data_IF_905723817558
#
_entry.id   IF_905723817558
#
_cell.length_a   1.000
_cell.length_b   1.000
_cell.length_c   1.000
_cell.angle_alpha   90.00
_cell.angle_beta   90.00
_cell.angle_gamma   90.00
#
_symmetry.space_group_name_H-M   'P 1'
#
loop_
_entity.id
_entity.type
_entity.pdbx_description
1 polymer ?
#
# COMPACT_ATOMS: atom_id res chain seq x y z
N UNK A 1 -86.45 -50.55 -0.65
CA UNK A 1 -85.11 -49.82 -2.11
C UNK A 1 -84.29 -48.54 -1.01
N UNK A 2 -83.40 -49.44 -0.98
CA UNK A 2 -82.18 -48.59 -1.23
C UNK A 2 -81.34 -47.65 -0.83
N UNK A 3 -80.95 -46.95 0.27
CA UNK A 3 -80.03 -45.83 0.40
C UNK A 3 -78.47 -46.48 0.77
N UNK A 4 -78.00 -47.29 -0.24
CA UNK A 4 -76.07 -47.68 0.32
C UNK A 4 -75.50 -47.05 -1.22
N UNK A 5 -75.03 -45.84 -1.38
CA UNK A 5 -74.58 -45.79 -2.45
C UNK A 5 -73.68 -44.28 -2.20
N UNK A 6 -73.91 -43.74 -1.63
CA UNK A 6 -72.98 -42.54 -1.15
C UNK A 6 -72.20 -41.98 -0.19
N UNK A 7 -72.17 -42.98 1.17
CA UNK A 7 -70.92 -42.98 1.65
C UNK A 7 -69.50 -43.34 0.47
N UNK A 8 -69.64 -44.35 0.08
CA UNK A 8 -68.33 -44.74 -0.67
C UNK A 8 -67.74 -43.52 -1.58
N UNK A 9 -68.57 -42.40 -1.99
CA UNK A 9 -68.57 -41.34 -3.15
C UNK A 9 -67.25 -40.39 -2.69
N UNK A 10 -67.41 -40.03 -0.84
CA UNK A 10 -66.67 -39.33 -0.23
C UNK A 10 -65.75 -39.31 0.41
N UNK A 11 -65.47 -41.03 0.75
CA UNK A 11 -63.90 -41.33 1.00
C UNK A 11 -63.05 -41.27 -0.38
N UNK A 12 -63.60 -41.60 -1.66
CA UNK A 12 -62.68 -41.38 -2.11
C UNK A 12 -61.87 -39.98 -2.72
N UNK A 13 -63.08 -39.20 -2.95
CA UNK A 13 -62.73 -37.26 -2.76
C UNK A 13 -61.66 -37.13 -1.44
N UNK A 14 -61.93 -37.46 -0.35
CA UNK A 14 -60.36 -37.02 0.30
C UNK A 14 -59.59 -37.87 0.13
N UNK A 15 -58.70 -38.94 -0.96
CA UNK A 15 -57.69 -39.29 -1.25
C UNK A 15 -57.23 -38.49 -2.38
N UNK A 16 -57.54 -37.94 -3.37
CA UNK A 16 -57.44 -36.89 -4.06
C UNK A 16 -57.04 -35.71 -4.28
N UNK A 17 -57.32 -35.18 -2.81
CA UNK A 17 -56.87 -34.00 -2.24
C UNK A 17 -55.39 -34.04 -1.42
N UNK A 18 -54.91 -35.54 -1.65
CA UNK A 18 -53.41 -35.39 -0.74
C UNK A 18 -52.29 -35.89 -1.59
N UNK A 19 -52.53 -35.31 -2.97
CA UNK A 19 -51.08 -35.17 -3.28
C UNK A 19 -50.69 -33.89 -4.12
N UNK A 20 -50.29 -33.00 -3.63
CA UNK A 20 -49.52 -32.10 -4.18
C UNK A 20 -48.24 -32.68 -3.45
N UNK A 21 -47.62 -33.24 -3.69
CA UNK A 21 -46.26 -33.62 -3.90
C UNK A 21 -45.46 -32.51 -4.13
N UNK A 22 -45.44 -31.93 -2.49
CA UNK A 22 -44.03 -30.23 -2.80
C UNK A 22 -43.12 -30.66 -3.23
N UNK A 23 -42.63 -29.97 -3.99
CA UNK A 23 -41.56 -30.68 -4.93
C UNK A 23 -40.72 -29.87 -4.10
N UNK A 24 -39.50 -30.36 -2.99
CA UNK A 24 -38.89 -30.15 -2.61
C UNK A 24 -38.01 -28.65 -3.28
N UNK A 25 -38.69 -27.51 -2.62
CA UNK A 25 -37.82 -26.59 -3.03
C UNK A 25 -36.45 -26.53 -2.81
N UNK A 26 -35.92 -27.18 -3.90
CA UNK A 26 -34.11 -27.16 -4.04
C UNK A 26 -33.37 -25.76 -3.79
N UNK A 27 -33.53 -25.57 -2.40
CA UNK A 27 -33.11 -23.95 -2.29
C UNK A 27 -31.74 -23.91 -2.99
N UNK A 28 -30.98 -23.16 -3.89
CA UNK A 28 -29.97 -23.62 -4.27
C UNK A 28 -28.83 -23.24 -3.12
N UNK A 29 -27.75 -24.81 -2.87
CA UNK A 29 -27.23 -24.86 -2.04
C UNK A 29 -26.53 -23.45 -1.22
N UNK A 30 -26.76 -22.65 -0.51
CA UNK A 30 -26.17 -21.31 0.08
C UNK A 30 -24.69 -21.66 -0.23
N UNK A 31 -24.51 -21.25 -1.28
CA UNK A 31 -22.87 -20.30 -1.75
C UNK A 31 -22.46 -19.57 -0.66
N UNK A 32 -22.39 -19.81 0.43
CA UNK A 32 -21.18 -19.65 1.51
C UNK A 32 -19.97 -19.02 0.27
N UNK A 33 -19.85 -17.89 -0.20
CA UNK A 33 -18.97 -17.03 -0.88
C UNK A 33 -17.91 -17.66 0.03
N UNK A 34 -16.79 -17.99 0.14
CA UNK A 34 -15.94 -18.43 1.00
C UNK A 34 -15.03 -17.37 0.97
N UNK A 35 -15.05 -16.14 2.10
CA UNK A 35 -13.95 -14.67 2.05
C UNK A 35 -12.86 -14.89 1.19
N UNK A 36 -12.58 -13.95 0.40
CA UNK A 36 -11.26 -13.99 0.24
C UNK A 36 -10.08 -13.92 1.66
N UNK A 37 -9.46 -14.64 1.72
CA UNK A 37 -8.12 -14.78 3.11
C UNK A 37 -7.31 -13.15 3.31
N UNK A 38 -7.27 -12.73 1.84
CA UNK A 38 -6.91 -11.44 2.41
C UNK A 38 -7.71 -10.37 3.01
N UNK A 39 -9.21 -10.55 3.11
CA UNK A 39 -9.91 -9.66 4.02
C UNK A 39 -9.10 -9.19 5.31
N UNK A 40 -8.60 -10.56 5.92
CA UNK A 40 -7.88 -10.39 7.00
C UNK A 40 -6.00 -10.26 6.94
N UNK A 41 -5.58 -10.01 5.80
CA UNK A 41 -4.27 -9.71 5.92
C UNK A 41 -4.24 -8.28 6.64
N UNK A 42 -2.54 -8.08 7.12
CA UNK A 42 -2.09 -6.94 7.15
C UNK A 42 -0.80 -6.67 6.70
N UNK A 43 -0.27 -5.41 6.75
CA UNK A 43 1.13 -4.96 6.55
C UNK A 43 1.96 -5.67 7.17
N UNK A 44 3.08 -6.34 5.99
CA UNK A 44 4.09 -6.85 6.69
C UNK A 44 5.14 -6.47 5.39
N UNK A 45 6.38 -6.69 5.80
CA UNK A 45 7.46 -6.62 5.27
C UNK A 45 8.62 -7.82 5.82
N UNK A 46 9.44 -8.12 4.12
CA UNK A 46 9.92 -8.96 5.07
C UNK A 46 11.21 -8.25 3.62
N UNK A 47 12.63 -9.63 4.56
CA UNK A 47 13.96 -9.27 3.92
C UNK A 47 15.50 -9.67 4.07
N UNK A 48 15.79 -10.19 3.31
CA UNK A 48 17.64 -10.35 4.11
C UNK A 48 19.11 -9.71 3.76
N UNK A 49 19.18 -9.71 5.04
CA UNK A 49 21.03 -9.10 4.81
C UNK A 49 21.76 -10.20 5.55
N UNK A 50 22.56 -10.39 4.37
CA UNK A 50 23.83 -11.51 4.60
C UNK A 50 23.05 -12.69 4.91
N UNK A 51 22.15 -13.16 4.59
CA UNK A 51 21.01 -14.96 4.56
C UNK A 51 20.73 -14.89 5.74
N UNK A 52 20.43 -13.60 7.02
CA UNK A 52 19.68 -13.40 7.31
C UNK A 52 18.27 -12.57 7.16
N UNK A 53 16.82 -12.96 7.53
CA UNK A 53 15.94 -12.86 7.19
C UNK A 53 15.36 -12.05 8.16
N UNK A 54 14.75 -10.53 8.12
CA UNK A 54 13.96 -10.19 9.03
C UNK A 54 12.78 -10.01 8.87
N UNK A 55 11.39 -9.97 9.17
CA UNK A 55 10.08 -10.12 8.52
C UNK A 55 9.44 -9.21 10.28
N UNK A 56 8.55 -8.14 9.93
CA UNK A 56 7.91 -7.71 10.44
C UNK A 56 6.07 -7.31 9.68
N UNK A 57 5.39 -7.17 10.74
CA UNK A 57 4.03 -7.43 10.37
C UNK A 57 3.52 -5.78 11.53
N UNK A 58 2.45 -5.08 11.04
CA UNK A 58 1.88 -4.51 11.63
C UNK A 58 0.14 -4.38 11.26
N UNK A 59 -0.92 -4.08 11.94
CA UNK A 59 -2.27 -4.09 11.76
C UNK A 59 -2.49 -2.97 10.64
N UNK A 60 -2.10 -1.87 10.67
CA UNK A 60 -1.73 -0.72 10.29
C UNK A 60 -0.60 0.11 10.02
N UNK A 61 0.01 -0.03 8.82
CA UNK A 61 1.71 0.68 8.78
C UNK A 61 1.61 2.26 8.42
N UNK A 62 0.39 2.91 7.94
CA UNK A 62 0.60 4.17 8.05
C UNK A 62 0.74 5.32 8.94
N UNK A 63 1.63 5.89 8.71
CA UNK A 63 2.18 6.72 9.30
C UNK A 63 2.32 8.08 9.51
N UNK A 64 2.27 8.12 7.84
CA UNK A 64 1.83 9.81 7.72
C UNK A 64 2.00 9.82 6.29
N UNK A 65 1.85 11.37 5.62
CA UNK A 65 1.87 12.01 4.53
C UNK A 65 2.81 13.16 4.39
N UNK A 66 3.08 13.83 3.62
CA UNK A 66 4.30 14.97 3.81
C UNK A 66 3.74 15.38 2.48
N UNK A 67 4.16 16.99 2.10
CA UNK A 67 4.64 17.99 0.95
C UNK A 67 5.52 17.97 1.38
N UNK A 68 7.01 18.34 0.01
CA UNK A 68 8.37 18.77 -0.14
C UNK A 68 8.06 19.97 -1.09
N UNK A 69 8.88 20.91 -0.97
CA UNK A 69 9.07 21.51 -2.16
C UNK A 69 10.01 20.77 -3.30
N UNK A 70 9.54 20.42 -5.01
CA UNK A 70 10.56 19.67 -5.83
C UNK A 70 11.34 20.35 -6.47
N UNK A 71 12.32 19.91 -6.61
CA UNK A 71 13.66 20.33 -7.10
C UNK A 71 14.74 21.80 -6.74
N UNK A 72 14.37 21.30 -5.24
CA UNK A 72 15.09 22.49 -3.84
C UNK A 72 16.23 22.61 -4.48
N UNK A 73 16.68 23.60 -4.06
CA UNK A 73 17.98 23.71 -4.18
C UNK A 73 18.40 25.43 -3.44
N UNK A 74 19.26 25.34 -2.97
CA UNK A 74 20.19 26.64 -2.18
C UNK A 74 20.06 27.65 -3.42
N UNK A 75 19.46 28.88 -2.85
CA UNK A 75 20.08 29.81 -4.19
C UNK A 75 20.80 30.77 -2.81
N UNK A 76 20.47 31.24 -1.84
CA UNK A 76 21.30 31.74 -1.18
C UNK A 76 21.56 31.48 0.60
N UNK A 77 22.76 31.86 0.94
CA UNK A 77 22.70 31.81 2.70
C UNK A 77 23.28 32.98 3.21
N UNK A 78 21.94 33.06 4.56
CA UNK A 78 22.81 34.40 4.59
C UNK A 78 22.25 34.30 6.08
N UNK A 79 23.42 35.42 7.37
CA UNK A 79 23.30 34.14 8.57
C UNK A 79 22.93 33.36 9.20
N UNK A 80 23.79 32.18 8.25
CA UNK A 80 23.15 30.91 8.14
C UNK A 80 21.98 30.07 7.99
N UNK A 81 21.08 31.18 7.49
CA UNK A 81 19.86 30.75 7.20
C UNK A 81 20.01 30.51 5.84
N UNK A 82 19.32 29.28 5.16
CA UNK A 82 19.14 28.54 4.11
C UNK A 82 17.80 29.04 3.05
N UNK A 83 18.01 29.87 1.91
CA UNK A 83 17.05 30.38 1.22
C UNK A 83 16.80 29.18 -0.06
N UNK A 84 15.64 28.43 -0.05
CA UNK A 84 15.52 27.67 -0.81
C UNK A 84 14.37 28.01 -1.90
N UNK A 85 14.52 27.88 -2.68
CA UNK A 85 13.64 27.76 -3.92
C UNK A 85 13.36 26.31 -5.27
N UNK A 86 12.40 25.81 -5.67
CA UNK A 86 11.93 25.22 -6.31
C UNK A 86 11.17 25.21 -7.00
N UNK A 87 10.10 24.38 -8.04
CA UNK A 87 9.02 24.63 -8.63
C UNK A 87 7.38 24.84 -8.04
N UNK A 88 7.14 26.41 -8.33
CA UNK A 88 6.50 26.17 -7.37
C UNK A 88 4.74 26.18 -7.65
N UNK A 89 4.62 25.38 -8.83
CA UNK A 89 3.00 24.94 -8.92
C UNK A 89 3.15 23.36 -9.28
N UNK A 90 3.99 22.61 -8.62
CA UNK A 90 3.66 21.80 -8.28
C UNK A 90 4.85 20.93 -6.29
N UNK A 91 4.24 19.56 -6.20
CA UNK A 91 4.48 19.51 -4.75
C UNK A 91 4.80 17.93 -5.26
N UNK A 92 6.02 17.34 -4.40
CA UNK A 92 6.16 16.49 -3.91
C UNK A 92 5.63 15.87 -3.05
N UNK A 93 4.76 15.31 -3.05
CA UNK A 93 3.82 14.58 -2.64
C UNK A 93 4.54 12.85 -1.63
N UNK A 94 4.34 12.62 -0.53
CA UNK A 94 4.44 11.33 -0.07
C UNK A 94 3.73 10.34 0.72
N UNK A 95 3.78 9.29 0.79
CA UNK A 95 3.38 8.75 1.62
C UNK A 95 3.81 7.33 2.43
N UNK A 96 3.86 7.41 3.94
CA UNK A 96 5.30 6.88 4.65
C UNK A 96 4.35 5.59 5.32
N UNK A 97 4.76 4.33 4.55
CA UNK A 97 4.35 3.33 5.45
C UNK A 97 5.35 2.75 6.78
N UNK A 98 5.58 2.90 7.61
CA UNK A 98 6.23 2.59 9.00
C UNK A 98 5.78 0.40 9.62
N UNK A 99 6.88 0.04 9.37
CA UNK A 99 6.60 -1.34 9.89
C UNK A 99 7.25 -1.43 11.26
N UNK A 100 7.24 -1.49 12.20
CA UNK A 100 8.03 -1.62 13.40
C UNK A 100 7.85 -2.72 14.28
N UNK A 101 9.00 -3.33 15.07
CA UNK A 101 8.82 -4.55 15.87
C UNK A 101 9.46 -3.84 16.87
N UNK A 102 9.93 -4.12 18.40
CA UNK A 102 10.50 -3.87 19.40
C UNK A 102 12.22 -3.29 19.18
N UNK A 103 13.02 -3.73 18.28
CA UNK A 103 14.56 -3.48 17.42
C UNK A 103 14.06 -2.92 16.30
N UNK A 104 13.69 -3.72 15.41
CA UNK A 104 12.99 -2.84 13.93
C UNK A 104 12.38 -2.13 13.20
N UNK A 105 12.71 -1.00 12.68
CA UNK A 105 11.55 -0.59 11.89
C UNK A 105 11.98 -0.40 10.77
N UNK A 106 11.10 -0.27 9.57
CA UNK A 106 11.37 -0.01 7.87
C UNK A 106 10.44 0.85 8.11
N UNK A 107 10.36 1.66 7.15
CA UNK A 107 9.84 2.94 6.16
C UNK A 107 9.84 2.87 5.10
N UNK A 108 9.04 2.67 4.37
CA UNK A 108 8.83 2.45 3.08
C UNK A 108 7.86 4.03 2.60
N UNK A 109 8.36 4.53 1.69
CA UNK A 109 8.19 5.84 1.24
C UNK A 109 7.83 6.07 -0.01
N UNK A 110 6.29 6.12 -0.63
CA UNK A 110 5.99 6.35 -2.15
C UNK A 110 5.65 7.87 -2.24
N UNK A 111 6.45 8.27 -3.52
CA UNK A 111 7.00 9.67 -3.35
C UNK A 111 6.34 9.80 -5.52
N UNK A 112 5.95 11.01 -5.17
CA UNK A 112 5.49 11.60 -6.45
C UNK A 112 4.92 12.63 -6.57
N UNK A 113 5.57 13.69 -7.83
CA UNK A 113 5.71 14.90 -7.68
C UNK A 113 4.30 14.79 -8.63
N UNK A 114 3.09 16.07 -8.16
CA UNK A 114 1.90 16.79 -8.34
C UNK A 114 2.32 17.99 -8.99
N UNK A 115 1.42 18.17 -9.78
CA UNK A 115 0.43 19.82 -9.93
C UNK A 115 -0.30 20.02 -8.95
N UNK A 116 -0.02 21.37 -8.29
CA UNK A 116 -1.09 21.67 -7.49
C UNK A 116 -2.89 21.89 -7.53
N UNK A 117 -2.80 21.84 -8.86
CA UNK A 117 -3.76 22.03 -9.66
C UNK A 117 -4.82 20.69 -9.80
N UNK A 118 -4.12 19.89 -9.45
CA UNK A 118 -4.43 18.13 -9.31
C UNK A 118 -4.50 17.64 -7.77
N UNK A 119 -4.65 18.51 -6.87
CA UNK A 119 -4.20 18.19 -5.49
C UNK A 119 -5.58 18.94 -5.03
N UNK A 120 -6.13 17.84 -3.44
CA UNK A 120 -6.97 18.83 -2.39
C UNK A 120 -6.33 19.26 -1.39
N UNK A 121 -6.59 20.18 -0.79
CA UNK A 121 -6.18 20.89 0.00
C UNK A 121 -7.03 19.81 1.59
N UNK A 122 -5.83 19.70 2.43
CA UNK A 122 -6.17 18.63 3.64
C UNK A 122 -4.99 19.77 4.57
N UNK A 123 -5.27 18.75 5.69
CA UNK A 123 -3.53 18.94 6.68
C UNK A 123 -2.84 19.26 5.53
N UNK A 124 -2.21 18.52 4.67
CA UNK A 124 -1.35 18.41 3.55
C UNK A 124 -1.93 18.64 2.55
N UNK A 125 -1.41 18.67 1.25
CA UNK A 125 -1.69 18.75 0.23
C UNK A 125 -1.56 17.10 -0.64
N UNK A 126 -2.82 16.73 -1.16
CA UNK A 126 -3.24 15.14 -1.24
C UNK A 126 -3.35 15.37 -2.86
N UNK A 127 -3.45 14.47 -3.79
CA UNK A 127 -3.48 14.33 -5.15
C UNK A 127 -4.93 13.55 -4.56
N UNK A 128 -5.91 14.71 -6.00
CA UNK A 128 -6.92 14.09 -6.41
C UNK A 128 -7.21 12.24 -6.71
N UNK A 129 -6.34 11.88 -7.50
CA UNK A 129 -6.04 10.48 -7.08
C UNK A 129 -4.80 9.94 -6.55
N UNK A 130 -4.95 9.28 -5.34
CA UNK A 130 -4.17 8.68 -4.70
C UNK A 130 -3.18 7.40 -4.91
N UNK A 131 -4.20 6.98 -5.86
CA UNK A 131 -3.91 5.08 -6.37
C UNK A 131 -3.26 5.51 -7.40
N UNK A 132 -2.80 6.73 -8.29
CA UNK A 132 -1.66 6.43 -8.90
C UNK A 132 -0.25 6.79 -8.20
N UNK A 133 -0.24 6.71 -7.38
CA UNK A 133 0.96 6.56 -6.22
C UNK A 133 1.44 5.36 -6.59
N UNK A 134 0.36 4.52 -6.27
CA UNK A 134 0.55 3.12 -6.05
C UNK A 134 0.15 1.67 -7.81
N UNK A 135 0.52 2.70 -8.91
CA UNK A 135 -0.11 1.98 -9.88
C UNK A 135 1.51 0.59 -9.89
N UNK A 136 0.51 -0.52 -10.73
CA UNK A 136 1.77 -1.75 -10.52
C UNK A 136 2.71 -1.26 -12.31
N UNK A 137 3.62 -1.77 -11.51
CA UNK A 137 5.09 -1.88 -12.02
C UNK A 137 6.27 -1.72 -11.84
N UNK A 138 7.34 -1.04 -12.11
CA UNK A 138 9.12 -0.66 -12.10
C UNK A 138 8.40 0.06 -11.29
N UNK A 139 9.84 0.79 -10.16
CA UNK A 139 9.83 2.09 -9.25
C UNK A 139 11.33 2.10 -9.10
N UNK A 140 11.63 3.36 -9.34
CA UNK A 140 12.71 4.34 -9.00
C UNK A 140 13.29 4.18 -7.19
N UNK A 141 14.26 4.05 -7.15
CA UNK A 141 14.62 4.63 -5.95
C UNK A 141 14.67 6.06 -5.56
N UNK A 142 13.89 6.78 -5.25
CA UNK A 142 14.29 7.91 -5.15
C UNK A 142 15.80 8.51 -4.36
N UNK A 143 16.82 9.01 -4.94
CA UNK A 143 18.25 8.82 -4.06
C UNK A 143 18.17 10.31 -3.28
N UNK A 144 17.48 10.99 -3.43
CA UNK A 144 17.54 12.74 -3.14
C UNK A 144 16.56 12.90 -2.79
N UNK A 145 15.64 12.10 -1.91
CA UNK A 145 14.35 12.40 -1.32
C UNK A 145 14.88 13.05 0.03
N UNK A 146 13.99 14.26 0.16
CA UNK A 146 14.26 15.01 1.42
C UNK A 146 15.26 16.24 1.35
N UNK A 147 16.03 16.08 -0.01
CA UNK A 147 16.98 16.93 -0.38
C UNK A 147 16.34 17.95 -0.97
N UNK A 148 17.07 17.49 -2.56
CA UNK A 148 16.62 18.03 -3.77
C UNK A 148 15.12 17.84 -4.13
N UNK A 149 14.44 16.63 -3.93
CA UNK A 149 13.09 16.36 -4.27
C UNK A 149 13.13 16.26 -5.49
N UNK A 150 13.61 16.27 -6.49
CA UNK A 150 13.89 15.68 -8.21
C UNK A 150 13.00 14.24 -8.39
N UNK A 151 13.14 13.61 -7.69
CA UNK A 151 13.09 11.76 -8.23
C UNK A 151 11.50 11.15 -7.89
N UNK A 152 11.01 11.02 -8.79
CA UNK A 152 9.79 10.41 -8.35
C UNK A 152 10.02 8.37 -8.09
N UNK A 153 9.17 8.05 -6.91
CA UNK A 153 9.52 6.46 -6.79
C UNK A 153 9.18 6.40 -5.38
N UNK A 154 9.92 5.45 -4.81
CA UNK A 154 10.23 4.93 -3.50
C UNK A 154 11.00 5.38 -3.08
N UNK A 155 11.31 5.26 -1.84
CA UNK A 155 12.43 5.43 -0.68
C UNK A 155 12.36 4.73 0.62
N UNK A 156 13.67 3.61 0.82
CA UNK A 156 13.13 3.16 2.36
C UNK A 156 14.42 3.50 3.33
N UNK A 157 14.03 3.25 4.63
CA UNK A 157 14.75 3.29 5.54
C UNK A 157 14.43 2.07 6.40
N UNK A 158 15.43 1.78 6.93
CA UNK A 158 15.50 0.69 8.17
C UNK A 158 16.11 1.38 9.76
N UNK A 159 16.15 0.24 10.33
CA UNK A 159 16.86 0.87 11.60
C UNK A 159 18.24 1.28 11.50
N UNK A 160 19.03 1.65 12.65
CA UNK A 160 20.64 1.66 12.23
C UNK A 160 21.22 2.96 11.54
N UNK A 161 20.08 3.96 11.12
CA UNK A 161 19.76 4.99 10.10
C UNK A 161 20.24 4.45 8.43
N UNK A 162 20.21 3.31 8.01
CA UNK A 162 20.72 2.79 6.88
C UNK A 162 18.96 3.01 5.87
N UNK A 163 19.54 3.72 4.46
CA UNK A 163 18.25 4.26 3.53
C UNK A 163 18.79 4.23 2.16
N UNK A 164 18.08 4.06 1.44
CA UNK A 164 18.27 4.10 0.03
C UNK A 164 18.40 5.56 -0.49
N UNK A 165 18.20 6.70 0.45
CA UNK A 165 18.52 7.76 -0.08
C UNK A 165 19.54 8.76 0.74
N UNK A 166 19.90 9.89 -0.08
CA UNK A 166 21.11 10.46 0.84
C UNK A 166 20.81 11.68 1.91
N UNK A 167 21.63 12.17 2.43
CA UNK A 167 21.76 13.26 3.41
C UNK A 167 20.25 14.01 3.18
N UNK A 168 19.57 14.59 3.86
CA UNK A 168 18.28 15.42 3.61
C UNK A 168 18.74 16.67 3.92
N UNK A 169 20.00 17.00 4.25
CA UNK A 169 20.76 18.48 4.76
C UNK A 169 21.49 18.94 3.13
N UNK A 170 20.97 20.09 3.33
CA UNK A 170 22.03 21.12 2.52
C UNK A 170 23.60 21.26 2.89
N UNK A 171 23.85 21.42 4.14
CA UNK A 171 25.16 21.66 4.46
C UNK A 171 26.42 20.40 4.41
N UNK A 172 25.48 19.02 4.39
CA UNK A 172 26.44 18.10 3.73
C UNK A 172 26.47 17.78 2.00
N UNK A 173 27.98 17.46 1.59
CA UNK A 173 26.98 17.30 -0.04
C UNK A 173 25.82 15.73 -0.21
N UNK A 174 25.48 15.77 -1.24
CA UNK A 174 25.02 14.49 -1.76
C UNK A 174 25.86 13.49 -1.68
N UNK A 175 25.02 12.58 -0.66
CA UNK A 175 26.00 11.47 -0.50
C UNK A 175 25.95 10.13 -1.41
N UNK A 176 24.46 10.05 -2.35
CA UNK A 176 24.89 8.64 -3.25
C UNK A 176 24.94 9.45 -4.48
N UNK A 177 25.69 8.71 -5.26
CA UNK A 177 25.78 9.62 -6.82
C UNK A 177 24.41 8.05 -7.73
N UNK A 178 24.10 8.41 -8.68
CA UNK A 178 22.88 7.56 -9.87
C UNK A 178 23.29 6.19 -9.74
N UNK A 179 24.41 5.25 -9.39
CA UNK A 179 24.75 4.16 -9.23
C UNK A 179 24.62 3.56 -8.12
N UNK A 180 24.27 3.85 -7.07
CA UNK A 180 24.08 3.74 -5.85
C UNK A 180 22.66 3.29 -5.88
N UNK A 181 22.25 2.47 -6.53
CA UNK A 181 20.73 1.54 -7.08
C UNK A 181 21.37 1.13 -8.03
N UNK A 182 22.27 0.64 -8.94
CA UNK A 182 22.51 0.32 -10.44
C UNK A 182 21.79 -1.17 -10.31
N UNK A 183 22.03 -1.70 -9.51
CA UNK A 183 21.68 -3.69 -9.01
C UNK A 183 20.28 -3.59 -8.25
N UNK A 184 19.81 -2.76 -7.63
CA UNK A 184 18.53 -2.45 -7.29
C UNK A 184 17.12 -2.18 -7.63
N UNK A 185 16.16 -2.96 -7.65
CA UNK A 185 14.88 -2.76 -8.35
C UNK A 185 14.08 -2.82 -7.09
N UNK A 186 12.80 -1.84 -7.48
CA UNK A 186 11.40 -1.78 -6.58
C UNK A 186 10.52 -2.19 -7.81
N UNK A 187 9.21 -3.19 -7.45
CA UNK A 187 8.52 -3.62 -8.45
C UNK A 187 6.89 -3.62 -7.46
N UNK A 188 6.25 -2.80 -7.88
CA UNK A 188 4.68 -3.42 -7.44
C UNK A 188 4.31 -4.42 -8.02
N UNK A 189 4.29 -5.22 -8.02
CA UNK A 189 3.28 -6.58 -8.46
C UNK A 189 2.07 -6.59 -8.48
N UNK A 190 1.31 -6.35 -7.78
CA UNK A 190 -0.38 -6.50 -7.37
C UNK A 190 -1.10 -5.07 -6.74
N UNK A 191 -2.08 -4.69 -7.28
CA UNK A 191 -2.52 -4.09 -6.38
C UNK A 191 -4.06 -4.22 -6.81
N UNK A 192 -4.66 -5.23 -5.81
CA UNK A 192 -6.40 -5.49 -5.68
C UNK A 192 -6.95 -4.94 -5.08
N UNK A 193 -8.03 -4.30 -5.59
CA UNK A 193 -9.34 -4.03 -4.79
C UNK A 193 -9.98 -5.93 -4.57
N UNK A 194 -10.76 -5.80 -3.12
CA UNK A 194 -11.12 -6.65 -2.40
C UNK A 194 -12.52 -6.13 -2.16
N UNK A 195 -13.68 -7.13 -1.89
CA UNK A 195 -15.18 -6.87 -2.17
C UNK A 195 -15.61 -6.14 -0.87
N UNK A 196 -14.70 -5.88 0.29
CA UNK A 196 -14.67 -4.81 0.93
C UNK A 196 -14.65 -3.62 0.60
N UNK A 197 -14.01 -3.32 -0.14
CA UNK A 197 -13.25 -1.89 -0.88
C UNK A 197 -12.01 -2.08 -0.16
N UNK A 198 -11.16 -2.71 0.35
CA UNK A 198 -10.19 -2.88 0.66
C UNK A 198 -9.20 -2.82 -0.07
N UNK A 199 -8.31 -2.31 -0.70
CA UNK A 199 -7.25 -2.61 -1.41
C UNK A 199 -5.72 -2.96 -0.48
N UNK A 200 -5.05 -4.25 -1.65
CA UNK A 200 -3.78 -5.07 -1.01
C UNK A 200 -3.04 -4.50 -2.35
N UNK A 201 -1.84 -4.10 -1.77
CA UNK A 201 -0.68 -3.94 -2.37
C UNK A 201 0.20 -5.09 -1.84
N UNK A 202 0.86 -5.81 -3.31
CA UNK A 202 2.03 -5.87 -2.99
C UNK A 202 3.28 -5.87 -3.89
N UNK A 203 4.51 -6.01 -3.15
CA UNK A 203 5.73 -5.58 -3.93
C UNK A 203 6.87 -6.50 -3.87
N UNK A 204 8.03 -6.27 -4.82
CA UNK A 204 8.83 -6.92 -4.79
C UNK A 204 10.26 -6.16 -4.45
N UNK A 205 11.01 -5.90 -3.85
CA UNK A 205 12.17 -5.38 -4.03
C UNK A 205 13.95 -5.86 -3.56
N UNK A 206 14.63 -5.16 -4.35
CA UNK A 206 16.01 -5.75 -4.13
C UNK A 206 16.68 -3.74 -3.44
N UNK A 207 17.48 -3.39 -3.01
CA UNK A 207 18.08 -2.10 -2.51
C UNK A 207 19.36 -2.15 -1.82
N UNK A 208 20.33 -1.50 -2.06
CA UNK A 208 21.73 -0.91 -1.20
C UNK A 208 21.16 0.12 0.02
N UNK A 209 20.93 -0.19 1.23
CA UNK A 209 21.11 0.89 1.96
C UNK A 209 22.03 1.40 2.49
N UNK A 210 22.20 2.77 2.95
CA UNK A 210 23.47 3.40 3.54
C UNK A 210 23.36 4.35 4.83
N UNK A 211 24.15 4.85 5.41
CA UNK A 211 24.15 5.08 6.56
C UNK A 211 24.72 6.82 6.15
N UNK A 212 25.06 6.76 7.33
CA UNK A 212 25.77 8.68 7.25
C UNK A 212 27.58 8.31 7.30
N UNK A 213 27.59 7.30 7.28
CA UNK A 213 29.20 7.13 7.44
C UNK A 213 29.28 6.42 5.84
N UNK A 214 28.44 6.08 5.34
CA UNK A 214 29.14 5.80 4.16
C UNK A 214 28.72 3.98 3.84
N UNK A 215 28.50 3.99 5.11
CA UNK A 215 28.18 2.01 5.27
C UNK A 215 27.26 1.30 4.42
N UNK A 216 27.25 0.44 3.88
CA UNK A 216 26.20 -0.09 3.08
C UNK A 216 26.34 -1.72 3.47
N UNK A 217 24.63 -1.46 3.11
CA UNK A 217 24.01 -2.92 3.64
C UNK A 217 22.96 -3.24 1.85
N UNK A 218 23.04 -4.68 1.56
CA UNK A 218 22.27 -5.26 0.79
C UNK A 218 21.23 -5.97 1.13
N UNK A 219 19.75 -5.22 0.83
CA UNK A 219 18.43 -5.54 1.04
C UNK A 219 18.52 -6.88 0.06
N UNK A 220 18.47 -8.26 -0.08
CA UNK A 220 18.23 -9.04 -0.77
C UNK A 220 16.90 -9.59 0.01
N UNK A 221 15.88 -10.18 -1.58
CA UNK A 221 14.60 -11.15 -1.65
C UNK A 221 13.42 -10.35 -0.53
N UNK A 222 13.11 -9.35 -0.73
CA UNK A 222 12.70 -8.29 -0.27
C UNK A 222 11.44 -8.35 -0.76
N UNK A 223 9.79 -8.62 0.36
CA UNK A 223 8.53 -8.80 -0.35
C UNK A 223 7.82 -7.71 0.87
N UNK A 224 7.11 -6.49 0.39
CA UNK A 224 5.77 -6.19 1.13
C UNK A 224 5.12 -6.72 0.77
N UNK A 225 3.93 -6.46 1.38
CA UNK A 225 2.15 -6.49 1.49
C UNK A 225 1.62 -5.05 1.90
N UNK A 226 0.74 -4.28 1.48
CA UNK A 226 0.14 -3.44 2.72
C UNK A 226 -1.24 -3.19 2.21
N UNK A 227 -2.21 -3.24 3.25
CA UNK A 227 -3.64 -3.16 3.07
C UNK A 227 -3.95 -1.88 3.53
N UNK A 228 -4.60 -1.86 2.38
CA UNK A 228 -4.92 0.03 2.60
C UNK A 228 -7.04 0.09 3.04
N UNK A 229 -6.94 0.33 3.83
CA UNK A 229 -8.42 0.69 4.01
C UNK A 229 -8.82 1.73 3.01
N UNK A 230 -10.45 2.18 3.22
CA UNK A 230 -11.01 3.08 2.22
C UNK A 230 -10.32 4.81 3.52
N UNK A 231 -10.28 4.62 4.37
CA UNK A 231 -9.84 5.67 5.56
C UNK A 231 -8.32 6.32 5.89
N UNK A 232 -7.46 4.91 5.12
CA UNK A 232 -6.19 5.40 4.42
C UNK A 232 -5.53 6.11 3.65
N UNK A 233 -6.81 5.96 2.44
CA UNK A 233 -6.91 7.01 1.06
C UNK A 233 -7.25 8.26 1.00
N UNK A 234 -7.66 9.23 2.57
CA UNK A 234 -8.36 9.96 2.69
C UNK A 234 -7.46 10.57 3.42
N UNK A 235 -7.23 10.40 4.51
CA UNK A 235 -6.24 11.04 5.75
C UNK A 235 -4.82 11.18 4.46
#
# INVERSE_FOLDING_TARGET
>A
MKSKSLLGLAIALFFLAACKKDNPIIEPPVVIEKEDPLEYAHDSISYSIDGITYKLSKYSSLSGASNRQPYSKVDSIVNYGYYISGIKDSVLYSRIYGIYSDQQKVNVIFIKTYNKASMLQSLVLRPKDIMDLFTVGQRNYALDYGRDNIQNGVAISISDGFKTYGSDSFRTPPQLSADAQKNSKFEITSLKKLKSGTYVLEAKFNAMVYNEKNVSKKLENGYLRLVMSKYDLIL
#
